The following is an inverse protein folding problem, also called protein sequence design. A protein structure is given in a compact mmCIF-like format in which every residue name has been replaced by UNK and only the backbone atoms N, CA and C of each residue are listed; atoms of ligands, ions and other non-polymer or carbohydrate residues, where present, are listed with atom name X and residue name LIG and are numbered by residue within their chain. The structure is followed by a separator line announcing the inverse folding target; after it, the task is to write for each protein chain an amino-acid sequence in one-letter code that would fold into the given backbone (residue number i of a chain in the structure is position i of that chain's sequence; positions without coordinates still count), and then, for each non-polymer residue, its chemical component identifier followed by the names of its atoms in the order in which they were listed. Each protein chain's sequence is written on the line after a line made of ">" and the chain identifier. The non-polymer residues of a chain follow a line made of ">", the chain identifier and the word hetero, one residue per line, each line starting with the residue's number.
data_IF_471143113354
#
_entry.id   IF_471143113354
#
_cell.length_a   1.000
_cell.length_b   1.000
_cell.length_c   1.000
_cell.angle_alpha   90.00
_cell.angle_beta   90.00
_cell.angle_gamma   90.00
#
_symmetry.space_group_name_H-M   'P 1'
#
loop_
_entity.id
_entity.type
_entity.pdbx_description
1 polymer ?
#
# COMPACT_ATOMS: atom_id res chain seq x y z
N UNK A 1 6.38 -16.90 9.30
CA UNK A 1 7.38 -17.70 8.76
C UNK A 1 8.65 -17.55 9.67
N UNK A 2 9.73 -18.45 10.75
CA UNK A 2 10.27 -18.20 11.37
C UNK A 2 11.80 -18.40 10.83
N UNK A 3 12.65 -17.86 10.57
CA UNK A 3 14.11 -17.57 9.84
C UNK A 3 14.81 -17.95 10.82
N UNK A 4 14.97 -16.96 11.81
CA UNK A 4 15.98 -17.27 12.93
C UNK A 4 15.95 -16.78 14.15
N UNK A 5 16.33 -16.06 15.45
CA UNK A 5 15.74 -15.43 16.78
C UNK A 5 14.64 -14.71 16.27
N UNK A 6 15.70 -13.34 15.47
CA UNK A 6 15.60 -12.35 15.04
C UNK A 6 14.76 -11.78 14.01
N UNK A 7 14.73 -12.51 12.89
CA UNK A 7 14.02 -12.26 11.93
C UNK A 7 12.95 -13.15 11.79
N UNK A 8 12.00 -12.54 11.00
CA UNK A 8 10.33 -13.14 10.41
C UNK A 8 10.28 -12.48 9.07
N UNK A 9 9.87 -13.83 8.44
CA UNK A 9 8.86 -13.51 6.76
C UNK A 9 7.44 -13.77 7.00
N UNK A 10 6.89 -12.78 6.80
CA UNK A 10 5.40 -12.94 6.25
C UNK A 10 5.13 -13.04 5.42
N UNK A 11 3.70 -14.13 5.24
CA UNK A 11 3.67 -15.19 4.05
C UNK A 11 2.28 -14.92 3.77
N UNK A 12 1.55 -15.17 2.89
CA UNK A 12 0.19 -14.52 2.45
C UNK A 12 0.28 -16.31 1.52
N UNK A 13 -0.62 -17.17 1.90
CA UNK A 13 -1.10 -18.51 1.33
C UNK A 13 -2.46 -18.03 0.74
N UNK A 14 -2.53 -18.33 -1.00
CA UNK A 14 -3.58 -18.40 -1.76
C UNK A 14 -3.79 -19.67 -2.03
N UNK A 15 -4.41 -20.58 -1.95
CA UNK A 15 -5.11 -21.64 -2.62
C UNK A 15 -3.76 -22.81 -2.42
N UNK A 16 -2.99 -22.95 -3.87
CA UNK A 16 -2.27 -23.65 -3.74
C UNK A 16 -0.82 -22.60 -3.91
N UNK A 17 -0.88 -21.33 -4.10
CA UNK A 17 0.10 -20.81 -4.01
C UNK A 17 0.95 -20.01 -2.58
N UNK A 18 2.02 -19.78 -2.82
CA UNK A 18 2.64 -19.17 -1.69
C UNK A 18 3.35 -17.96 -1.37
N UNK A 19 3.60 -17.06 -0.91
CA UNK A 19 4.08 -15.79 -1.37
C UNK A 19 4.50 -14.94 -0.64
N UNK A 20 6.10 -14.79 -0.25
CA UNK A 20 6.80 -14.39 0.60
C UNK A 20 6.72 -12.38 0.73
N UNK A 21 5.95 -12.12 1.32
CA UNK A 21 5.20 -11.05 1.29
C UNK A 21 6.00 -9.72 2.10
N UNK A 22 6.80 -10.03 2.79
CA UNK A 22 7.63 -9.22 3.71
C UNK A 22 8.30 -9.50 4.91
N UNK A 23 9.71 -8.99 5.23
CA UNK A 23 10.71 -9.94 6.03
C UNK A 23 11.01 -8.71 7.16
N UNK A 24 11.46 -8.89 8.09
CA UNK A 24 12.21 -7.99 9.11
C UNK A 24 12.55 -8.37 10.39
N UNK A 25 12.66 -7.83 11.40
CA UNK A 25 12.99 -8.06 12.59
C UNK A 25 11.40 -8.34 13.13
N UNK A 26 11.68 -8.99 14.19
CA UNK A 26 10.06 -9.74 14.59
C UNK A 26 9.44 -8.94 14.97
N UNK A 27 9.09 -8.03 15.89
CA UNK A 27 8.55 -6.88 16.38
C UNK A 27 8.10 -6.27 15.02
N UNK A 28 8.81 -5.75 14.48
CA UNK A 28 8.04 -4.74 13.05
C UNK A 28 7.68 -5.27 11.97
N UNK A 29 8.09 -6.50 11.74
CA UNK A 29 7.09 -7.85 10.85
C UNK A 29 5.71 -8.04 11.23
N UNK A 30 5.85 -8.03 12.57
CA UNK A 30 4.25 -8.41 13.00
C UNK A 30 2.92 -7.16 12.81
N UNK A 31 3.80 -5.95 13.29
CA UNK A 31 3.13 -4.40 13.25
C UNK A 31 2.67 -4.13 11.57
N UNK A 32 3.90 -4.90 10.85
CA UNK A 32 3.56 -4.77 9.02
C UNK A 32 2.65 -5.29 8.91
N UNK A 33 1.98 -6.97 9.51
CA UNK A 33 1.35 -8.00 8.85
C UNK A 33 0.26 -7.12 9.83
N UNK A 34 0.04 -6.70 11.17
CA UNK A 34 -0.93 -6.56 11.74
C UNK A 34 -2.02 -5.40 11.06
N UNK A 35 -1.29 -4.24 10.22
CA UNK A 35 -1.99 -3.35 9.66
C UNK A 35 -2.01 -3.26 8.10
N UNK A 36 -1.85 -4.40 7.46
CA UNK A 36 -1.94 -4.69 6.19
C UNK A 36 -2.44 -5.97 5.37
N UNK A 37 -3.75 -5.97 4.58
CA UNK A 37 -4.13 -7.19 4.21
C UNK A 37 -3.81 -7.16 2.24
N UNK A 38 -3.71 -8.73 2.15
CA UNK A 38 -3.05 -8.67 0.87
C UNK A 38 -4.46 -9.25 0.60
N UNK A 39 -4.98 -8.56 -0.93
CA UNK A 39 -5.99 -9.01 -1.74
C UNK A 39 -6.08 -8.96 -2.71
N UNK A 40 -6.67 -9.52 -4.05
CA UNK A 40 -7.10 -9.17 -5.40
C UNK A 40 -8.04 -7.89 -5.51
N UNK A 41 -7.36 -6.95 -6.09
CA UNK A 41 -8.19 -5.74 -6.43
C UNK A 41 -9.36 -5.91 -7.33
N UNK A 42 -10.81 -5.67 -6.81
CA UNK A 42 -11.94 -6.40 -7.67
C UNK A 42 -11.92 -5.88 -8.82
N UNK A 43 -11.48 -4.74 -9.40
CA UNK A 43 -11.48 -4.35 -10.57
C UNK A 43 -10.04 -4.68 -11.68
N UNK A 44 -9.41 -3.99 -11.43
CA UNK A 44 -7.95 -4.48 -11.63
C UNK A 44 -7.22 -6.42 -11.97
N UNK A 45 -7.79 -6.76 -10.72
CA UNK A 45 -7.26 -7.83 -10.74
C UNK A 45 -6.07 -7.94 -9.67
N UNK A 46 -5.36 -6.91 -9.69
CA UNK A 46 -3.84 -7.22 -9.01
C UNK A 46 -3.79 -7.65 -7.75
N UNK A 47 -3.00 -8.06 -7.66
CA UNK A 47 -2.48 -8.26 -6.08
C UNK A 47 -2.13 -6.71 -5.47
N UNK A 48 -2.95 -6.47 -4.57
CA UNK A 48 -2.37 -5.33 -3.72
C UNK A 48 -2.13 -5.62 -2.32
N UNK A 49 -1.39 -4.72 -1.75
CA UNK A 49 -0.82 -5.19 -0.28
C UNK A 49 -1.48 -3.55 0.26
N UNK A 50 -2.54 -3.81 0.79
CA UNK A 50 -3.41 -2.66 1.34
C UNK A 50 -3.40 -2.31 2.68
N UNK A 51 -3.14 -1.13 3.12
CA UNK A 51 -3.11 -0.41 4.55
C UNK A 51 -4.21 -0.63 5.25
N UNK A 52 -4.74 -1.21 6.29
CA UNK A 52 -6.32 -0.98 6.83
C UNK A 52 -6.27 0.22 7.36
N UNK A 53 -6.63 1.21 7.20
CA UNK A 53 -7.18 2.38 7.70
C UNK A 53 -7.70 2.51 9.11
N UNK A 54 -8.29 1.49 9.66
CA UNK A 54 -8.75 1.44 11.34
C UNK A 54 -7.84 1.39 11.99
N UNK A 55 -6.86 0.64 12.08
CA UNK A 55 -4.89 0.71 12.68
C UNK A 55 -4.15 1.87 12.42
N UNK A 56 -5.03 2.53 11.00
CA UNK A 56 -4.00 3.76 11.00
C UNK A 56 -4.22 4.71 12.25
N UNK A 57 -5.44 5.23 11.80
CA UNK A 57 -6.11 6.07 12.91
C UNK A 57 -5.63 5.84 14.66
N UNK A 58 -5.80 4.72 14.93
CA UNK A 58 -5.30 4.13 16.06
C UNK A 58 -4.04 4.70 17.55
N UNK A 59 -2.94 5.01 15.76
CA UNK A 59 -1.47 5.53 16.48
C UNK A 59 -1.44 7.13 15.72
N UNK A 60 -2.56 7.47 15.26
CA UNK A 60 -2.58 9.14 15.21
C UNK A 60 -3.38 10.10 16.13
N UNK A 61 -3.87 9.22 17.41
CA UNK A 61 -4.71 9.67 18.33
C UNK A 61 -3.76 9.67 19.60
N UNK A 62 -2.53 8.67 19.93
CA UNK A 62 -1.97 9.56 21.06
C UNK A 62 -0.39 10.55 20.95
N UNK A 63 -1.29 11.61 20.68
CA UNK A 63 -0.49 13.08 21.23
C UNK A 63 -1.79 13.91 21.76
N UNK A 64 -2.24 13.78 23.27
CA UNK A 64 -2.37 15.10 23.89
C UNK A 64 -1.61 15.95 24.09
N UNK A 65 -1.46 16.87 22.99
CA UNK A 65 -0.99 18.14 23.41
C UNK A 65 -1.37 19.04 24.63
N UNK A 66 -0.62 19.32 25.28
CA UNK A 66 -0.34 19.51 26.64
C UNK A 66 -1.03 20.91 26.13
N UNK A 67 -2.24 21.13 26.36
CA UNK A 67 -2.79 22.51 26.34
C UNK A 67 -2.05 23.70 27.30
N UNK A 68 -1.27 24.71 27.17
CA UNK A 68 -0.67 25.32 27.34
C UNK A 68 -1.62 26.92 27.46
N UNK A 69 -2.41 27.30 28.72
CA UNK A 69 -3.13 28.20 28.50
C UNK A 69 -2.37 29.96 28.17
N UNK A 70 -2.44 29.86 26.66
CA UNK A 70 -1.39 31.12 26.09
C UNK A 70 -2.50 31.91 24.63
N UNK A 71 -3.69 32.69 25.48
CA UNK A 71 -4.27 33.82 24.79
C UNK A 71 -5.10 33.28 23.50
N UNK A 72 -6.52 33.78 23.11
CA UNK A 72 -7.18 33.00 22.29
C UNK A 72 -6.64 33.76 20.64
N UNK A 73 -6.05 32.86 20.14
CA UNK A 73 -5.72 33.23 18.84
C UNK A 73 -6.74 32.41 18.19
N UNK A 74 -7.35 32.93 17.68
CA UNK A 74 -8.19 32.46 16.36
C UNK A 74 -7.26 31.24 15.79
N UNK A 75 -7.62 29.80 15.78
CA UNK A 75 -6.45 29.09 14.58
C UNK A 75 -7.40 29.45 13.24
N UNK A 76 -6.58 29.34 12.19
CA UNK A 76 -6.74 29.86 10.85
C UNK A 76 -7.46 28.85 10.85
N UNK A 77 -8.49 29.14 10.11
CA UNK A 77 -9.73 28.44 9.54
C UNK A 77 -8.89 27.91 8.50
N UNK A 78 -7.87 27.20 8.15
CA UNK A 78 -8.09 26.54 6.80
C UNK A 78 -8.93 26.21 5.96
N UNK A 79 -9.33 27.17 5.43
CA UNK A 79 -10.25 27.18 4.22
C UNK A 79 -10.15 25.79 3.30
N UNK A 80 -10.97 24.88 3.64
CA UNK A 80 -11.02 23.44 2.89
C UNK A 80 -10.79 24.17 1.15
N UNK A 81 -9.33 23.91 0.99
CA UNK A 81 -8.75 23.65 -0.29
C UNK A 81 -9.58 22.45 -1.24
N UNK A 82 -9.82 22.91 -2.56
CA UNK A 82 -11.04 22.21 -3.15
C UNK A 82 -10.16 21.27 -3.30
N UNK A 83 -10.85 19.74 -3.02
CA UNK A 83 -10.36 18.41 -3.58
C UNK A 83 -9.29 17.92 -4.76
N UNK A 84 -8.15 18.07 -5.02
CA UNK A 84 -7.46 17.37 -6.26
C UNK A 84 -8.09 16.45 -7.24
N UNK A 85 -9.02 15.53 -6.43
CA UNK A 85 -9.77 14.77 -7.16
C UNK A 85 -10.89 14.56 -7.46
N UNK A 86 -11.87 16.15 -6.94
CA UNK A 86 -13.32 16.50 -7.06
C UNK A 86 -13.69 15.69 -8.42
N UNK A 87 -13.51 16.04 -9.62
CA UNK A 87 -13.78 15.48 -10.89
C UNK A 87 -13.77 13.87 -11.47
N UNK A 88 -13.01 13.16 -10.22
CA UNK A 88 -13.39 11.93 -10.53
C UNK A 88 -14.55 11.36 -9.54
N UNK A 89 -14.75 9.93 -10.23
CA UNK A 89 -15.93 9.45 -9.72
C UNK A 89 -14.95 8.25 -8.84
N UNK A 90 -16.07 7.30 -7.63
CA UNK A 90 -15.48 5.92 -7.62
C UNK A 90 -15.22 5.30 -7.99
N UNK A 91 -15.60 5.27 -9.25
CA UNK A 91 -15.61 4.01 -10.22
C UNK A 91 -14.43 4.28 -10.95
N UNK A 92 -13.74 5.56 -11.21
CA UNK A 92 -12.67 6.34 -11.73
C UNK A 92 -11.52 6.02 -10.85
N UNK A 93 -11.40 6.26 -9.73
CA UNK A 93 -10.33 5.69 -8.72
C UNK A 93 -10.59 4.21 -8.37
N UNK A 94 -11.12 3.07 -8.85
CA UNK A 94 -10.92 1.75 -8.50
C UNK A 94 -10.57 1.50 -9.82
N UNK A 95 -10.79 2.36 -10.42
CA UNK A 95 -10.03 1.54 -12.41
C UNK A 95 -8.68 1.73 -12.76
N UNK A 96 -8.58 2.91 -11.61
CA UNK A 96 -6.71 3.12 -11.65
C UNK A 96 -6.13 2.61 -10.78
N UNK A 97 -7.10 1.35 -9.50
CA UNK A 97 -6.12 0.37 -8.24
C UNK A 97 -6.33 1.40 -6.74
N UNK A 98 -6.95 2.18 -7.06
CA UNK A 98 -6.99 2.70 -5.55
C UNK A 98 -7.90 1.53 -4.69
N UNK A 99 -7.35 0.84 -3.50
CA UNK A 99 -8.34 0.43 -2.99
C UNK A 99 -9.40 1.31 -1.86
N UNK A 100 -10.40 0.26 -1.75
CA UNK A 100 -11.94 1.06 -1.33
C UNK A 100 -11.66 1.71 -0.19
N UNK A 101 -10.60 1.24 0.64
CA UNK A 101 -10.67 1.63 2.02
C UNK A 101 -10.02 2.99 1.90
N UNK A 102 -9.30 3.31 0.77
CA UNK A 102 -8.64 4.82 0.61
C UNK A 102 -9.26 6.04 -0.05
N UNK A 103 -10.39 5.52 -0.84
CA UNK A 103 -11.35 5.66 -2.06
C UNK A 103 -12.14 7.16 -1.59
N UNK A 104 -12.65 7.27 -0.34
CA UNK A 104 -13.11 8.41 -0.01
C UNK A 104 -12.06 9.68 0.99
N UNK A 105 -10.83 9.12 1.20
CA UNK A 105 -9.31 10.07 1.45
C UNK A 105 -9.32 10.42 0.64
N UNK A 106 -8.93 10.14 -0.67
CA UNK A 106 -8.08 10.22 -2.07
C UNK A 106 -9.02 11.07 -3.04
N UNK A 107 -10.55 10.98 -2.34
CA UNK A 107 -11.67 11.77 -3.23
C UNK A 107 -11.10 13.26 -2.45
N UNK A 108 -11.46 12.70 -0.89
CA UNK A 108 -11.31 14.71 -0.06
C UNK A 108 -9.55 14.90 -0.13
N UNK A 109 -8.53 14.57 -0.72
CA UNK A 109 -7.19 14.73 -0.78
C UNK A 109 -7.06 16.50 -1.96
N UNK A 110 -6.31 17.22 -0.69
CA UNK A 110 -5.92 18.48 -1.30
C UNK A 110 -4.84 18.01 -2.08
N UNK A 111 -3.88 18.85 -2.52
CA UNK A 111 -2.48 18.68 -3.34
C UNK A 111 -1.62 18.34 -2.21
N UNK A 112 -1.84 19.15 -0.98
CA UNK A 112 -0.60 19.09 -0.43
C UNK A 112 -0.90 17.70 0.41
N UNK A 113 -2.05 17.04 1.16
CA UNK A 113 -2.28 16.09 1.61
C UNK A 113 -2.05 14.41 0.88
N UNK A 114 -2.45 15.15 -0.28
CA UNK A 114 -2.16 13.67 -1.43
C UNK A 114 -0.84 13.06 -1.29
N UNK A 115 0.28 14.02 -1.22
CA UNK A 115 1.73 13.14 -1.16
C UNK A 115 2.16 12.16 0.08
N UNK A 116 1.11 12.30 1.18
CA UNK A 116 1.26 11.29 2.29
C UNK A 116 0.40 10.57 2.47
N UNK A 117 -0.79 11.04 1.56
CA UNK A 117 -1.91 9.68 0.86
C UNK A 117 -1.17 8.40 -0.02
N UNK A 118 0.03 9.33 -0.85
CA UNK A 118 0.44 8.39 -1.92
C UNK A 118 1.28 7.26 -1.37
N UNK A 119 1.73 7.43 -0.33
CA UNK A 119 3.17 6.79 0.56
C UNK A 119 2.36 5.19 0.89
N UNK A 120 0.57 5.66 1.28
CA UNK A 120 -0.45 4.65 2.03
C UNK A 120 -0.97 3.70 0.51
N UNK A 121 -0.90 4.02 -0.41
CA UNK A 121 -1.48 3.23 -1.78
C UNK A 121 -0.67 2.36 -2.30
N UNK A 122 -1.29 1.57 -3.30
CA UNK A 122 -0.11 0.97 -4.34
C UNK A 122 0.48 1.82 -5.00
N UNK A 123 1.80 1.37 -5.26
CA UNK A 123 2.33 2.04 -6.11
C UNK A 123 1.54 2.23 -7.64
N UNK A 124 0.93 1.94 -8.11
CA UNK A 124 0.47 1.88 -9.53
C UNK A 124 -1.07 2.81 -9.46
N UNK A 125 -1.68 3.13 -8.37
CA UNK A 125 -2.49 4.02 -8.29
C UNK A 125 -1.58 5.60 -7.86
N UNK A 126 -1.23 5.39 -6.95
CA UNK A 126 -0.09 6.32 -6.45
C UNK A 126 0.40 7.26 -7.99
N UNK A 127 0.75 6.29 -8.75
CA UNK A 127 1.18 6.60 -10.14
C UNK A 127 0.26 7.08 -11.22
N UNK A 128 -0.88 6.97 -11.14
CA UNK A 128 -1.94 7.12 -12.13
C UNK A 128 -2.64 8.46 -11.35
N UNK A 129 -2.34 8.40 -10.36
CA UNK A 129 -3.06 9.42 -10.12
C UNK A 129 -2.18 11.08 -9.61
N UNK A 130 -0.74 10.69 -9.42
CA UNK A 130 0.19 11.76 -9.60
C UNK A 130 0.05 11.98 -11.25
N UNK A 131 -0.03 11.32 -12.34
CA UNK A 131 -0.44 11.85 -13.76
C UNK A 131 -1.37 12.23 -13.83
N UNK A 132 -2.72 11.64 -13.37
CA UNK A 132 -3.95 12.29 -13.75
C UNK A 132 -3.55 13.92 -12.62
N UNK A 133 -2.98 13.99 -11.80
CA UNK A 133 -2.32 15.45 -11.24
C UNK A 133 -2.07 16.39 -12.23
N UNK A 134 -0.80 15.91 -12.87
CA UNK A 134 -0.18 17.13 -13.80
C UNK A 134 -0.84 17.03 -14.99
N UNK A 135 -1.47 15.58 -15.79
CA UNK A 135 -2.11 15.96 -16.78
C UNK A 135 -3.75 15.92 -16.98
N UNK A 136 -4.14 16.16 -15.90
CA UNK A 136 -6.06 15.96 -15.97
C UNK A 136 -6.47 14.64 -16.98
N UNK A 137 -5.22 13.97 -17.02
CA UNK A 137 -5.82 12.51 -17.91
C UNK A 137 -5.97 11.22 -17.15
N UNK A 138 -6.90 10.49 -16.58
CA UNK A 138 -7.36 9.61 -15.92
C UNK A 138 -7.05 8.18 -16.84
N UNK A 139 -5.60 7.82 -16.97
CA UNK A 139 -5.23 6.52 -18.17
C UNK A 139 -5.57 5.08 -16.79
N UNK A 140 -7.31 4.71 -17.25
CA UNK A 140 -7.37 3.10 -16.72
C UNK A 140 -6.66 2.48 -16.82
N UNK A 141 -6.08 1.74 -15.66
CA UNK A 141 -5.26 0.28 -15.92
C UNK A 141 -5.84 -0.73 -16.22
N UNK A 142 -4.71 -1.49 -17.18
CA UNK A 142 -5.11 -3.11 -18.01
C UNK A 142 -6.36 -3.86 -17.72
N UNK A 143 -7.07 -4.25 -18.24
CA UNK A 143 -8.18 -5.07 -17.84
C UNK A 143 -7.86 -6.12 -17.19
N UNK A 144 -8.28 -6.72 -15.82
CA UNK A 144 -8.21 -7.31 -15.59
C UNK A 144 -7.54 -9.03 -16.12
N UNK A 145 -6.13 -9.90 -15.95
CA UNK A 145 -6.49 -11.01 -16.13
C UNK A 145 -6.44 -11.80 -15.26
N UNK A 146 -7.21 -13.02 -16.39
CA UNK A 146 -7.85 -14.18 -15.63
C UNK A 146 -6.62 -15.02 -14.15
N UNK A 147 -5.38 -14.56 -13.76
CA UNK A 147 -4.95 -14.98 -13.01
C UNK A 147 -3.95 -13.63 -12.46
N UNK A 148 -4.47 -13.26 -11.15
CA UNK A 148 -3.55 -12.40 -10.61
C UNK A 148 -2.33 -12.28 -10.60
N UNK A 149 -1.70 -13.31 -10.21
CA UNK A 149 -0.23 -13.76 -10.35
C UNK A 149 0.36 -13.22 -11.64
N UNK A 150 -0.32 -13.56 -12.23
CA UNK A 150 0.53 -12.82 -13.57
C UNK A 150 -0.33 -11.72 -14.30
N UNK A 151 -1.01 -10.86 -13.70
CA UNK A 151 -1.17 -9.30 -13.62
C UNK A 151 0.16 -8.56 -13.36
N UNK A 152 0.52 -7.75 -14.92
CA UNK A 152 1.66 -6.45 -14.71
C UNK A 152 2.60 -6.00 -13.60
N UNK A 153 1.40 -5.59 -13.05
CA UNK A 153 1.51 -4.73 -11.77
C UNK A 153 1.69 -5.96 -10.45
N UNK A 154 1.24 -6.59 -11.08
CA UNK A 154 1.49 -7.71 -9.86
C UNK A 154 2.84 -8.67 -10.27
N UNK A 155 3.55 -8.94 -11.60
CA UNK A 155 4.68 -8.95 -11.62
C UNK A 155 5.80 -8.17 -11.35
N UNK A 156 5.92 -6.94 -11.37
CA UNK A 156 6.00 -5.15 -11.18
C UNK A 156 6.95 -5.62 -9.72
N UNK A 157 6.04 -6.19 -8.87
CA UNK A 157 5.87 -6.22 -7.14
C UNK A 157 6.40 -7.40 -6.07
N UNK A 158 6.04 -8.65 -7.28
CA UNK A 158 6.30 -9.95 -6.63
C UNK A 158 6.83 -10.07 -7.70
N UNK A 159 7.96 -10.90 -7.13
CA UNK A 159 8.66 -12.15 -8.27
C UNK A 159 7.75 -13.76 -8.26
N UNK A 160 7.64 -14.22 -8.69
CA UNK A 160 7.16 -15.50 -8.84
C UNK A 160 8.28 -16.21 -9.03
N UNK A 161 8.41 -17.61 -8.27
CA UNK A 161 9.61 -18.66 -7.92
C UNK A 161 8.58 -19.91 -8.69
N UNK A 162 9.02 -20.08 -9.85
CA UNK A 162 8.19 -21.81 -10.47
C UNK A 162 9.29 -22.84 -9.81
N UNK A 163 9.22 -23.58 -8.49
CA UNK A 163 9.63 -24.94 -8.06
C UNK A 163 10.67 -24.82 -6.80
N UNK A 164 11.07 -25.89 -6.42
CA UNK A 164 11.26 -25.80 -5.24
C UNK A 164 13.04 -25.86 -5.02
N UNK A 165 13.50 -26.20 -6.11
CA UNK A 165 14.87 -25.97 -6.22
C UNK A 165 14.88 -24.37 -6.54
N UNK A 166 14.37 -23.71 -6.93
CA UNK A 166 14.72 -22.27 -7.27
C UNK A 166 14.60 -21.76 -5.81
N UNK A 167 13.40 -22.05 -5.28
CA UNK A 167 13.07 -21.49 -3.52
C UNK A 167 14.23 -22.02 -2.77
N UNK A 168 14.60 -23.39 -3.00
CA UNK A 168 15.98 -23.52 -2.16
C UNK A 168 17.21 -22.92 -2.25
N UNK A 169 18.12 -22.40 -3.95
CA UNK A 169 18.57 -22.31 -4.56
C UNK A 169 18.66 -20.60 -3.97
N UNK A 170 17.55 -19.67 -4.13
CA UNK A 170 17.44 -18.64 -3.44
C UNK A 170 17.64 -18.72 -1.56
N UNK A 171 16.60 -19.72 -1.04
CA UNK A 171 16.74 -19.78 0.55
C UNK A 171 18.08 -19.95 1.09
N UNK A 172 19.06 -20.77 0.32
CA UNK A 172 20.15 -20.85 0.37
C UNK A 172 21.61 -19.86 0.51
N UNK A 173 21.04 -18.82 -0.48
CA UNK A 173 21.95 -17.68 -0.35
C UNK A 173 22.04 -16.96 0.77
N UNK A 174 23.16 -15.91 0.86
CA UNK A 174 23.03 -14.72 2.33
C UNK A 174 21.92 -14.04 2.37
N UNK A 175 21.82 -13.79 3.25
CA UNK A 175 20.49 -13.36 4.16
C UNK A 175 20.58 -11.81 3.26
N UNK A 176 21.81 -11.00 3.25
CA UNK A 176 21.68 -10.10 2.62
C UNK A 176 21.73 -9.52 1.13
N UNK A 177 21.33 -10.73 0.43
CA UNK A 177 21.14 -11.22 -1.13
C UNK A 177 19.38 -10.98 -0.99
N UNK A 178 18.61 -11.86 0.25
CA UNK A 178 17.40 -11.58 -0.05
C UNK A 178 17.07 -10.54 0.58
N UNK A 179 17.15 -9.49 1.53
CA UNK A 179 16.88 -8.37 2.39
C UNK A 179 16.55 -6.86 0.82
N UNK A 180 17.74 -7.36 0.45
CA UNK A 180 17.56 -6.51 -0.65
C UNK A 180 16.60 -6.32 -1.73
N UNK A 181 15.87 -7.80 -1.81
CA UNK A 181 15.10 -8.36 -3.00
C UNK A 181 13.81 -7.74 -2.41
N UNK A 182 13.19 -7.86 -0.97
CA UNK A 182 12.24 -7.78 -0.03
C UNK A 182 12.16 -6.50 0.22
N UNK A 183 13.12 -5.32 0.18
CA UNK A 183 13.16 -4.05 0.47
C UNK A 183 13.95 -3.55 -0.63
N UNK A 184 13.66 -3.32 -1.92
CA UNK A 184 13.99 -2.74 -2.49
C UNK A 184 14.39 -1.24 -2.49
#
# INVERSE_FOLDING_TARGET
>A
MRVNRDLRIIVHKSGGSLMLAYVDHHDDAYKWAERRRIEAHPKTGAIQIVEVRELVEEIASAQPVSVQPMLPLEAPSVAPEPPLFASLTRDNLLSVGVPEDWIDDVAAASEEDFFALAGHLPQEAAEALLDYAATGILKPTAPPVEDPIAHPDTMRRFRVLEGIEELQAALDAPFEKWAVFLHP
#
